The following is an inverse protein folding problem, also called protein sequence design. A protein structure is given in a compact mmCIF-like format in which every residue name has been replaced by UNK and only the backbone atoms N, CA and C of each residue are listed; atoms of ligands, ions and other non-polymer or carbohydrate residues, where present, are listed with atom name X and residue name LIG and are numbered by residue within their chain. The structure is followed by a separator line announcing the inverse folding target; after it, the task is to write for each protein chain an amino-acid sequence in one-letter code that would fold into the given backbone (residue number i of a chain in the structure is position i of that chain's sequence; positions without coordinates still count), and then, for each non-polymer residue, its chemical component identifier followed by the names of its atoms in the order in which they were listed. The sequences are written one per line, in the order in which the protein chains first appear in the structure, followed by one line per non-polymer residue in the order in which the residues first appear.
data_IF_574580609308
#
_entry.id   IF_574580609308
#
_cell.length_a   1.000
_cell.length_b   1.000
_cell.length_c   1.000
_cell.angle_alpha   90.00
_cell.angle_beta   90.00
_cell.angle_gamma   90.00
#
_symmetry.space_group_name_H-M   'P 1'
#
loop_
_entity.id
_entity.type
_entity.pdbx_description
1 polymer ?
#
# COMPACT_ATOMS: atom_id res chain seq x y z
N UNK A 1 25.02 8.22 15.09
CA UNK A 1 26.10 10.12 15.65
C UNK A 1 26.75 9.50 16.75
N UNK A 2 28.05 10.20 16.44
CA UNK A 2 28.90 10.38 17.38
C UNK A 2 28.73 12.24 18.22
N UNK A 3 28.22 11.87 19.33
CA UNK A 3 28.11 12.98 20.16
C UNK A 3 29.55 13.15 20.22
N UNK A 4 30.76 12.72 20.54
CA UNK A 4 31.62 13.76 20.91
C UNK A 4 32.65 14.33 19.57
N UNK A 5 32.03 13.76 18.56
CA UNK A 5 32.65 14.03 17.20
C UNK A 5 32.26 15.17 16.60
N UNK A 6 30.80 15.37 16.93
CA UNK A 6 30.00 16.18 15.97
C UNK A 6 29.52 15.93 14.42
N UNK A 7 29.21 14.23 14.34
CA UNK A 7 29.54 13.92 12.83
C UNK A 7 29.07 12.53 12.94
N UNK A 8 28.75 12.20 11.91
CA UNK A 8 27.82 10.20 11.83
C UNK A 8 29.34 9.89 11.00
N UNK A 9 29.13 8.45 11.90
CA UNK A 9 30.24 7.68 11.49
C UNK A 9 29.45 6.13 10.28
N UNK A 10 30.23 6.09 9.33
CA UNK A 10 30.18 4.56 8.73
C UNK A 10 30.45 4.27 8.86
N UNK A 11 30.38 2.12 9.03
CA UNK A 11 30.89 1.18 9.07
C UNK A 11 30.16 0.21 7.91
N UNK A 12 31.05 -0.50 7.57
CA UNK A 12 30.62 -1.91 6.41
C UNK A 12 31.18 -2.86 7.35
N UNK A 13 31.04 -4.09 7.18
CA UNK A 13 31.24 -5.46 7.75
C UNK A 13 31.64 -5.96 6.14
N UNK A 14 31.81 -5.52 5.33
CA UNK A 14 31.93 -6.24 3.85
C UNK A 14 33.33 -5.82 3.14
N UNK A 15 33.75 -4.48 3.97
CA UNK A 15 35.00 -4.14 3.17
C UNK A 15 35.93 -4.19 3.71
N UNK A 16 36.06 -4.50 4.90
CA UNK A 16 37.36 -4.37 5.98
C UNK A 16 37.75 -3.25 6.19
N UNK A 17 37.12 -2.12 5.95
CA UNK A 17 37.75 -0.73 5.86
C UNK A 17 37.60 -0.02 6.64
N UNK A 18 38.82 1.30 7.17
CA UNK A 18 38.04 2.12 8.47
C UNK A 18 36.76 2.45 8.56
N UNK A 19 36.34 2.99 9.54
CA UNK A 19 35.22 3.75 9.72
C UNK A 19 35.13 4.90 8.82
N UNK A 20 34.23 5.80 7.91
CA UNK A 20 33.72 6.70 7.09
C UNK A 20 33.43 7.58 8.03
N UNK A 21 33.80 8.86 8.17
CA UNK A 21 33.47 10.15 8.99
C UNK A 21 33.05 10.92 7.92
N UNK A 22 31.17 11.50 8.20
CA UNK A 22 30.63 12.93 7.31
C UNK A 22 29.95 13.42 8.59
N UNK A 23 29.91 15.07 8.16
CA UNK A 23 29.24 16.11 9.11
C UNK A 23 27.80 15.82 8.96
N UNK A 24 27.31 15.33 7.34
CA UNK A 24 25.56 14.81 7.87
C UNK A 24 25.72 13.86 6.49
N UNK A 25 24.28 13.25 7.16
CA UNK A 25 23.04 11.95 7.17
C UNK A 25 22.22 12.24 6.34
N UNK A 26 22.42 11.50 4.93
CA UNK A 26 21.19 12.18 4.41
C UNK A 26 20.61 10.90 4.38
N UNK A 27 19.87 10.72 5.01
CA UNK A 27 18.36 9.69 4.92
C UNK A 27 17.31 9.29 3.95
N UNK A 28 17.44 8.32 2.79
CA UNK A 28 16.31 8.64 1.71
C UNK A 28 15.16 7.31 2.11
N UNK A 29 15.19 7.26 3.35
CA UNK A 29 13.84 6.27 3.64
C UNK A 29 12.55 7.20 3.16
N UNK A 30 11.91 6.33 2.38
CA UNK A 30 10.42 6.73 2.33
C UNK A 30 9.48 5.65 3.44
N UNK A 31 8.52 6.42 4.06
CA UNK A 31 7.65 6.01 5.17
C UNK A 31 6.79 4.76 4.05
N UNK A 32 6.38 3.63 4.73
CA UNK A 32 5.50 3.32 3.50
C UNK A 32 4.37 4.04 3.51
N UNK A 33 3.34 3.20 2.42
CA UNK A 33 2.27 4.14 2.22
C UNK A 33 0.84 3.91 3.49
N UNK A 34 0.89 5.32 4.37
CA UNK A 34 -0.69 4.96 4.76
C UNK A 34 -1.04 6.15 4.80
N UNK A 35 -2.68 5.85 4.78
CA UNK A 35 -4.01 6.82 4.37
C UNK A 35 -4.22 7.53 5.36
N UNK A 36 -3.77 7.51 6.73
CA UNK A 36 -3.77 7.91 7.49
C UNK A 36 -3.09 9.26 7.79
N UNK A 37 -2.04 9.18 7.16
CA UNK A 37 -0.58 9.97 7.13
C UNK A 37 -0.06 10.95 5.32
N UNK A 38 -1.34 9.94 4.67
CA UNK A 38 -1.25 10.89 3.18
C UNK A 38 -1.10 12.28 3.22
N UNK A 39 -0.45 12.67 2.56
CA UNK A 39 -0.94 13.92 2.08
C UNK A 39 -1.27 14.61 0.56
N UNK A 40 -2.08 13.69 0.03
CA UNK A 40 -2.12 13.46 -1.16
C UNK A 40 -3.44 14.37 -1.04
N UNK A 41 -4.10 14.92 -1.68
CA UNK A 41 -5.17 15.55 -1.86
C UNK A 41 -6.62 15.08 -2.37
N UNK A 42 -6.21 14.02 -3.02
CA UNK A 42 -7.10 12.74 -3.34
C UNK A 42 -7.81 11.82 -2.61
N UNK A 43 -6.62 11.24 -2.06
CA UNK A 43 -6.56 10.19 -1.02
C UNK A 43 -7.68 10.27 0.14
N UNK A 44 -7.23 11.59 0.48
CA UNK A 44 -7.62 12.39 1.38
C UNK A 44 -9.13 13.10 1.33
N UNK A 45 -9.10 13.86 0.36
CA UNK A 45 -10.82 13.65 0.05
C UNK A 45 -11.74 12.57 -0.19
N UNK A 46 -11.17 11.39 -0.85
CA UNK A 46 -12.06 10.21 -0.80
C UNK A 46 -12.23 9.59 0.50
N UNK A 47 -11.49 10.09 1.69
CA UNK A 47 -11.57 9.20 2.79
C UNK A 47 -12.64 10.22 3.49
N UNK A 48 -12.14 11.56 3.62
CA UNK A 48 -13.25 12.40 4.23
C UNK A 48 -14.88 12.51 3.30
N UNK A 49 -14.81 11.95 2.33
CA UNK A 49 -16.23 11.59 1.62
C UNK A 49 -16.41 10.35 1.77
N UNK A 50 -16.32 9.66 3.22
CA UNK A 50 -16.32 8.01 3.18
C UNK A 50 -16.86 7.47 1.69
N UNK A 51 -16.04 7.43 0.59
CA UNK A 51 -15.97 6.92 -0.51
C UNK A 51 -14.12 6.03 0.01
N UNK A 52 -13.79 6.49 0.46
CA UNK A 52 -12.69 5.05 0.99
C UNK A 52 -12.86 4.76 2.58
N UNK A 53 -11.52 3.81 3.06
CA UNK A 53 -10.93 3.47 4.07
C UNK A 53 -9.59 2.89 4.06
N UNK A 54 -9.07 3.08 5.27
CA UNK A 54 -7.70 2.08 5.45
C UNK A 54 -8.35 0.63 5.05
N UNK A 55 -7.08 0.10 5.35
CA UNK A 55 -7.53 -1.43 5.08
C UNK A 55 -7.08 -1.81 6.31
N UNK A 56 -7.85 -3.26 6.78
CA UNK A 56 -7.56 -3.68 8.23
C UNK A 56 -7.42 -5.29 7.64
N UNK A 57 -6.22 -5.71 8.28
CA UNK A 57 -5.53 -7.22 7.97
C UNK A 57 -6.10 -7.88 9.53
N UNK A 58 -6.33 -9.40 8.54
CA UNK A 58 -7.56 -9.94 9.74
C UNK A 58 -8.75 -9.84 9.29
N UNK A 59 -9.12 -9.02 8.69
CA UNK A 59 -10.45 -8.64 8.77
C UNK A 59 -11.26 -8.93 7.20
N UNK A 60 -10.50 -10.13 6.76
CA UNK A 60 -10.81 -10.40 5.32
C UNK A 60 -10.76 -11.93 5.57
N UNK A 61 -12.17 -12.57 5.27
CA UNK A 61 -12.02 -13.97 5.17
C UNK A 61 -11.09 -14.65 4.05
N UNK A 62 -10.40 -15.43 4.38
CA UNK A 62 -9.28 -15.94 3.84
C UNK A 62 -7.76 -15.41 3.46
N UNK A 63 -7.55 -14.23 4.16
CA UNK A 63 -6.16 -13.51 4.25
C UNK A 63 -5.67 -14.52 5.21
N UNK A 64 -4.99 -15.23 4.54
CA UNK A 64 -4.17 -16.09 5.78
C UNK A 64 -2.55 -15.06 6.10
N UNK A 65 -2.39 -14.96 7.41
CA UNK A 65 -1.69 -14.07 8.37
C UNK A 65 -0.37 -13.90 7.74
N UNK A 66 -0.01 -13.26 6.37
CA UNK A 66 1.23 -13.24 6.41
C UNK A 66 2.17 -12.50 6.89
N UNK A 67 2.93 -13.06 8.10
CA UNK A 67 4.13 -12.79 8.88
C UNK A 67 4.52 -11.26 9.10
N UNK A 68 3.87 -11.15 10.27
CA UNK A 68 4.19 -9.91 11.25
C UNK A 68 5.00 -10.54 12.21
N UNK A 69 5.97 -10.75 12.35
CA UNK A 69 7.04 -10.64 13.68
C UNK A 69 6.34 -10.28 14.67
N UNK A 70 5.14 -10.67 15.79
CA UNK A 70 5.12 -10.18 17.15
C UNK A 70 4.13 -11.47 17.89
N UNK A 71 5.04 -11.53 18.97
CA UNK A 71 4.43 -12.74 19.95
C UNK A 71 3.02 -12.38 20.30
N UNK A 72 2.20 -12.27 20.17
CA UNK A 72 0.41 -12.04 20.57
C UNK A 72 -0.47 -12.67 20.18
N UNK A 73 -0.91 -13.62 21.08
CA UNK A 73 -2.44 -14.26 21.13
C UNK A 73 -3.69 -13.41 20.70
N UNK A 74 -3.76 -13.22 19.11
CA UNK A 74 -5.25 -13.08 18.73
C UNK A 74 -5.37 -12.98 17.80
N UNK A 75 -6.97 -12.19 16.83
CA UNK A 75 -6.84 -12.43 15.48
C UNK A 75 -6.82 -10.78 15.59
N UNK A 76 -6.19 -9.90 15.92
CA UNK A 76 -6.07 -8.23 16.03
C UNK A 76 -6.12 -7.71 14.70
N UNK A 77 -7.51 -6.88 14.52
CA UNK A 77 -7.71 -6.56 13.48
C UNK A 77 -6.36 -4.99 13.35
N UNK A 78 -5.64 -4.77 12.42
CA UNK A 78 -4.46 -3.68 12.54
C UNK A 78 -4.64 -2.94 11.30
N UNK A 79 -4.40 -1.69 11.40
CA UNK A 79 -4.93 -1.05 10.01
C UNK A 79 -3.17 -1.28 9.65
N UNK A 80 -2.92 -1.55 7.75
CA UNK A 80 -1.88 -1.90 7.37
C UNK A 80 -1.56 -0.53 6.48
N UNK A 81 -2.38 0.96 6.77
CA UNK A 81 -1.71 1.74 6.08
C UNK A 81 -2.51 1.77 4.44
N UNK A 82 -2.72 0.87 4.17
CA UNK A 82 -3.51 0.38 2.55
C UNK A 82 -4.68 1.30 2.60
N UNK A 83 -5.12 1.62 1.47
CA UNK A 83 -6.27 1.93 0.73
C UNK A 83 -6.91 0.75 0.86
N UNK A 84 -8.17 0.49 1.23
CA UNK A 84 -8.96 -0.81 1.33
C UNK A 84 -9.51 -1.08 0.07
N UNK A 85 -9.38 -2.23 -0.65
CA UNK A 85 -9.63 -2.83 -1.76
C UNK A 85 -10.64 -3.98 -1.62
N UNK A 86 -11.67 -4.69 -2.64
CA UNK A 86 -12.26 -5.58 -2.62
C UNK A 86 -11.05 -6.71 -3.56
N UNK A 87 -11.81 -7.99 -3.13
CA UNK A 87 -10.41 -9.23 -3.66
C UNK A 87 -9.68 -8.69 -4.74
N UNK A 88 -7.99 -9.17 -4.84
CA UNK A 88 -7.41 -8.97 -5.93
C UNK A 88 -8.18 -9.02 -7.41
N UNK A 89 -8.87 -9.58 -7.80
CA UNK A 89 -9.64 -9.88 -9.23
C UNK A 89 -10.64 -8.77 -9.74
N UNK A 90 -11.15 -7.82 -8.66
CA UNK A 90 -12.08 -6.90 -8.72
C UNK A 90 -11.37 -5.43 -8.59
N UNK A 91 -10.79 -5.40 -7.45
CA UNK A 91 -9.80 -3.83 -7.10
C UNK A 91 -10.44 -2.68 -7.25
N UNK A 92 -12.06 -3.27 -6.35
CA UNK A 92 -13.02 -1.78 -6.06
C UNK A 92 -12.23 -1.17 -4.58
N UNK A 93 -12.70 0.16 -4.78
CA UNK A 93 -12.14 0.43 -3.28
C UNK A 93 -13.42 -0.09 -2.64
N UNK A 94 -13.14 0.33 -0.86
CA UNK A 94 -14.22 0.05 -0.08
C UNK A 94 -14.66 1.22 0.22
N UNK A 95 -15.95 1.77 0.52
CA UNK A 95 -16.69 2.80 1.38
C UNK A 95 -16.33 2.54 2.64
N UNK A 96 -16.16 4.04 3.76
CA UNK A 96 -16.06 3.65 5.29
C UNK A 96 -16.87 2.46 5.72
N UNK A 97 -18.01 2.18 5.08
CA UNK A 97 -18.80 1.16 5.32
C UNK A 97 -18.10 -0.63 4.82
N UNK A 98 -17.08 -0.58 4.27
CA UNK A 98 -16.26 -1.99 3.56
C UNK A 98 -17.10 -2.14 2.83
N UNK A 99 -18.00 -1.51 1.96
CA UNK A 99 -18.53 -1.76 0.72
C UNK A 99 -17.72 -1.46 -0.39
N UNK A 100 -17.74 -2.41 -1.31
CA UNK A 100 -17.19 -1.99 -2.88
C UNK A 100 -17.82 -1.17 -3.60
N UNK A 101 -17.24 -0.19 -4.18
CA UNK A 101 -18.24 1.05 -4.87
C UNK A 101 -18.15 0.67 -6.11
N UNK A 102 -19.19 0.59 -6.80
CA UNK A 102 -19.67 -0.20 -7.77
C UNK A 102 -18.71 0.50 -9.20
N UNK A 103 -17.93 1.64 -9.10
CA UNK A 103 -17.00 2.55 -9.80
C UNK A 103 -16.00 3.03 -9.62
N UNK A 104 -15.28 2.45 -8.51
CA UNK A 104 -14.37 3.24 -8.29
C UNK A 104 -13.33 2.10 -7.47
N UNK A 105 -12.22 2.49 -8.99
CA UNK A 105 -11.33 0.86 -8.27
C UNK A 105 -9.68 1.23 -8.05
N UNK A 106 -8.99 0.81 -7.56
CA UNK A 106 -7.46 1.30 -7.01
C UNK A 106 -6.34 -0.14 -7.15
N UNK A 107 -5.49 0.31 -7.27
CA UNK A 107 -4.14 -0.60 -7.61
C UNK A 107 -3.01 0.04 -8.00
N UNK A 108 -1.54 -0.45 -7.34
CA UNK A 108 -0.24 0.40 -7.14
C UNK A 108 -0.33 0.70 -6.19
N UNK A 109 0.77 1.58 -5.76
CA UNK A 109 1.07 1.85 -4.38
C UNK A 109 0.37 2.40 -3.58
N UNK A 110 -0.77 2.86 -3.52
CA UNK A 110 -1.83 2.81 -2.52
C UNK A 110 -2.38 1.89 -2.11
N UNK A 111 -1.93 0.87 -2.79
CA UNK A 111 -2.57 -0.51 -2.18
C UNK A 111 -2.05 -1.68 -1.38
N UNK A 112 -0.70 -1.23 -1.41
CA UNK A 112 0.61 -1.42 -0.85
C UNK A 112 0.45 -1.95 1.02
N UNK A 113 0.03 -3.43 0.66
CA UNK A 113 -0.34 -3.88 2.35
C UNK A 113 -1.49 -4.09 2.13
N UNK A 114 -2.41 -4.74 0.76
CA UNK A 114 -3.84 -5.35 0.29
C UNK A 114 -2.51 -6.36 -0.32
N UNK A 115 -2.23 -5.71 -1.43
CA UNK A 115 -0.56 -6.38 -2.05
C UNK A 115 -0.01 -5.82 -1.79
N UNK A 116 0.93 -6.49 -1.96
CA UNK A 116 2.90 -6.47 -1.55
C UNK A 116 3.48 -6.69 -3.27
N UNK A 117 4.60 -5.56 -3.48
CA UNK A 117 5.34 -5.47 -4.27
C UNK A 117 4.56 -4.31 -5.47
N UNK A 118 3.61 -3.75 -5.12
CA UNK A 118 2.85 -2.42 -6.03
C UNK A 118 3.81 -1.32 -6.53
N UNK A 119 5.50 -1.10 -5.89
CA UNK A 119 6.45 0.00 -6.50
C UNK A 119 7.27 -1.19 -7.33
N UNK A 120 7.32 -2.25 -7.66
CA UNK A 120 8.16 -3.13 -8.33
C UNK A 120 7.65 -2.82 -9.85
N UNK A 121 7.79 -2.32 -10.86
CA UNK A 121 7.62 -1.58 -12.23
C UNK A 121 7.67 -3.14 -13.00
N UNK A 122 7.18 -3.50 -14.34
CA UNK A 122 6.85 -4.87 -14.90
C UNK A 122 8.65 -4.35 -15.48
N UNK A 123 9.20 -5.68 -15.61
CA UNK A 123 9.85 -6.21 -16.90
C UNK A 123 9.68 -5.92 -18.43
N UNK A 124 10.55 -5.48 -18.94
CA UNK A 124 10.12 -5.95 -20.95
C UNK A 124 9.85 -7.14 -20.69
N UNK A 125 8.84 -7.76 -21.19
CA UNK A 125 8.14 -8.85 -21.99
C UNK A 125 7.69 -9.78 -20.81
N UNK A 126 7.39 -9.22 -19.77
CA UNK A 126 6.76 -10.51 -18.24
C UNK A 126 5.62 -9.59 -18.32
N UNK A 127 4.69 -11.04 -17.95
CA UNK A 127 3.36 -10.98 -17.52
C UNK A 127 3.23 -10.43 -15.75
N UNK A 128 3.48 -8.99 -15.80
CA UNK A 128 3.73 -8.40 -13.93
C UNK A 128 2.59 -8.67 -13.61
N UNK A 129 1.89 -8.47 -12.69
CA UNK A 129 1.07 -8.63 -11.42
C UNK A 129 0.33 -7.10 -11.70
N UNK A 130 1.27 -6.16 -11.93
CA UNK A 130 0.07 -4.84 -12.39
C UNK A 130 -0.70 -4.46 -13.57
N UNK A 131 0.03 -5.82 -14.74
CA UNK A 131 -0.61 -5.57 -15.59
C UNK A 131 -2.21 -6.16 -16.01
N UNK A 132 -1.79 -7.68 -15.16
CA UNK A 132 -3.05 -8.42 -14.39
C UNK A 132 -4.17 -7.46 -14.56
N UNK A 133 -3.74 -6.76 -13.04
CA UNK A 133 -4.59 -6.20 -12.19
C UNK A 133 -5.52 -5.20 -12.77
N UNK A 134 -4.26 -4.57 -13.74
CA UNK A 134 -4.86 -3.52 -14.67
C UNK A 134 -6.19 -4.29 -15.71
N UNK A 135 -5.85 -5.06 -16.38
CA UNK A 135 -6.92 -5.94 -16.94
C UNK A 135 -8.02 -6.50 -16.43
N UNK A 136 -7.98 -6.64 -15.50
CA UNK A 136 -9.37 -7.20 -14.21
C UNK A 136 -10.07 -5.75 -13.92
N UNK A 137 -9.54 -4.62 -13.53
CA UNK A 137 -9.78 -3.47 -13.16
C UNK A 137 -10.38 -3.23 -14.90
N UNK A 138 -9.53 -2.94 -16.28
CA UNK A 138 -10.53 -2.04 -17.27
C UNK A 138 -11.76 -3.30 -17.46
N UNK A 139 -11.53 -4.74 -17.56
CA UNK A 139 -13.07 -5.65 -17.59
C UNK A 139 -14.23 -5.81 -16.93
N UNK A 140 -13.75 -5.24 -15.62
CA UNK A 140 -14.48 -4.62 -14.08
C UNK A 140 -15.39 -2.99 -14.10
N UNK A 141 -14.45 -2.23 -14.76
CA UNK A 141 -14.95 -1.20 -15.30
C UNK A 141 -15.79 -1.26 -16.47
N UNK A 142 -15.47 -1.79 -18.09
CA UNK A 142 -16.69 -2.02 -18.88
C UNK A 142 -17.85 -2.78 -18.60
N UNK A 143 -17.74 -3.46 -17.53
CA UNK A 143 -18.98 -4.18 -17.10
C UNK A 143 -19.65 -3.49 -16.36
N UNK A 144 -18.61 -2.45 -15.46
CA UNK A 144 -19.80 -1.07 -14.62
C UNK A 144 -20.52 0.09 -15.43
N UNK A 145 -20.06 -0.02 -16.94
CA UNK A 145 -20.24 1.14 -17.61
C UNK A 145 -21.67 0.52 -18.54
N UNK A 146 -21.47 -0.33 -18.48
CA UNK A 146 -22.94 -1.61 -19.69
C UNK A 146 -23.90 -1.27 -18.36
N UNK A 147 -24.15 -1.09 -17.02
CA UNK A 147 -24.85 -1.23 -16.46
C UNK A 147 -25.37 0.24 -16.17
N UNK A 148 -26.51 0.84 -16.87
CA UNK A 148 -26.87 2.15 -16.65
C UNK A 148 -27.00 2.26 -15.39
N UNK A 149 -26.27 3.64 -14.56
CA UNK A 149 -26.77 4.26 -13.63
C UNK A 149 -28.97 4.30 -13.28
N UNK A 150 -29.24 3.55 -12.35
CA UNK A 150 -30.42 4.05 -11.99
C UNK A 150 -30.88 5.73 -11.83
N UNK A 151 -31.36 6.17 -13.02
CA UNK A 151 -31.49 7.60 -12.33
C UNK A 151 -32.32 8.12 -11.44
N UNK A 152 -31.41 8.71 -10.25
CA UNK A 152 -31.74 9.35 -8.87
C UNK A 152 -32.97 10.06 -9.39
#
# INVERSE_FOLDING_TARGET
MDAAAGGFVATSPTTDGPPATARALLDAWLPGADLALSADPLLRGLVASGLARPHLAGSDPGSGSGSGSGSGSGNEVVATGALDVASPSDLRVRDAAGRPHPRLFAFGIPVEGVHWNTAIGARARADAGMFREADAIARSALRAARVRPHSR
#
